data_IF_429547199257
#
_entry.id   IF_429547199257
#
_cell.length_a   1.000
_cell.length_b   1.000
_cell.length_c   1.000
_cell.angle_alpha   90.00
_cell.angle_beta   90.00
_cell.angle_gamma   90.00
#
_symmetry.space_group_name_H-M   'P 1'
#
loop_
_entity.id
_entity.type
_entity.pdbx_description
1 polymer ?
#
# COMPACT_ATOMS: atom_id res chain seq x y z
N UNK A 1 13.65 -26.66 -5.81
CA UNK A 1 13.42 -24.97 -5.27
C UNK A 1 11.69 -25.33 -4.96
N UNK A 2 11.59 -24.19 -3.51
CA UNK A 2 10.31 -23.70 -3.50
C UNK A 2 9.55 -23.01 -4.64
N UNK A 3 8.73 -23.46 -4.96
CA UNK A 3 8.10 -22.49 -6.04
C UNK A 3 7.58 -20.56 -5.39
N UNK A 4 8.41 -20.06 -5.97
CA UNK A 4 8.36 -18.68 -6.10
C UNK A 4 6.79 -18.38 -6.17
N UNK A 5 6.30 -18.06 -5.01
CA UNK A 5 4.66 -17.23 -4.98
C UNK A 5 4.43 -16.39 -6.06
N UNK A 6 3.80 -16.99 -7.40
CA UNK A 6 3.89 -16.09 -8.80
C UNK A 6 3.07 -14.80 -8.14
N UNK A 7 3.80 -13.97 -9.13
CA UNK A 7 3.23 -12.58 -9.51
C UNK A 7 1.30 -12.66 -8.72
N UNK A 8 1.14 -13.51 -9.92
CA UNK A 8 -0.89 -13.78 -9.91
C UNK A 8 -1.40 -14.27 -8.57
N UNK A 9 -0.49 -14.72 -7.64
CA UNK A 9 -1.13 -15.63 -6.64
C UNK A 9 -0.83 -14.22 -5.10
N UNK A 10 -0.29 -13.16 -5.41
CA UNK A 10 -0.05 -12.02 -4.99
C UNK A 10 -1.35 -11.11 -5.09
N UNK A 11 -1.33 -11.21 -6.54
CA UNK A 11 -2.33 -9.85 -7.23
C UNK A 11 -3.85 -10.61 -7.01
N UNK A 12 -4.53 -11.93 -6.81
CA UNK A 12 -5.17 -12.60 -6.16
C UNK A 12 -5.70 -11.97 -4.69
N UNK A 13 -4.57 -12.22 -3.88
CA UNK A 13 -5.21 -12.21 -2.34
C UNK A 13 -4.92 -10.62 -2.06
N UNK A 14 -4.45 -9.45 -2.76
CA UNK A 14 -3.86 -8.52 -2.71
C UNK A 14 -5.43 -7.36 -3.14
N UNK A 15 -5.68 -7.70 -4.57
CA UNK A 15 -6.46 -6.40 -5.14
C UNK A 15 -8.13 -6.70 -4.64
N UNK A 16 -8.33 -7.76 -4.28
CA UNK A 16 -9.59 -7.58 -3.69
C UNK A 16 -9.79 -6.92 -2.00
N UNK A 17 -8.84 -6.32 -1.82
CA UNK A 17 -9.12 -5.36 -0.18
C UNK A 17 -9.52 -4.43 -0.78
N UNK A 18 -9.10 -3.79 -2.05
CA UNK A 18 -9.82 -2.38 -2.67
C UNK A 18 -11.15 -2.42 -2.32
N UNK A 19 -11.77 -3.55 -2.75
CA UNK A 19 -13.54 -3.76 -2.70
C UNK A 19 -13.45 -3.90 -0.69
N UNK A 20 -13.17 -4.82 -0.21
CA UNK A 20 -13.37 -5.63 0.54
C UNK A 20 -13.19 -4.49 1.68
N UNK A 21 -12.18 -3.62 2.26
CA UNK A 21 -12.17 -2.85 3.15
C UNK A 21 -13.25 -1.59 3.28
N UNK A 22 -13.52 -1.05 1.81
CA UNK A 22 -14.44 -0.04 1.75
C UNK A 22 -15.72 -0.44 2.30
N UNK A 23 -16.30 -1.93 1.76
CA UNK A 23 -17.63 -2.27 1.92
C UNK A 23 -17.55 -2.31 3.83
N UNK A 24 -16.78 -3.13 4.50
CA UNK A 24 -16.53 -2.70 5.85
C UNK A 24 -16.47 -1.63 7.11
N UNK A 25 -15.40 -0.68 6.18
CA UNK A 25 -15.29 0.40 6.90
C UNK A 25 -16.55 1.24 6.65
N UNK A 26 -17.74 0.72 5.42
CA UNK A 26 -19.09 1.41 5.20
C UNK A 26 -20.12 1.08 5.93
N UNK A 27 -19.87 -0.15 7.14
CA UNK A 27 -20.56 -0.52 7.87
C UNK A 27 -21.00 -2.13 7.45
N UNK A 28 -20.68 -2.71 6.29
CA UNK A 28 -20.84 -3.72 5.26
C UNK A 28 -20.55 -5.44 6.23
N UNK A 29 -20.46 -6.09 5.61
CA UNK A 29 -20.09 -7.44 6.13
C UNK A 29 -19.32 -8.09 5.45
N UNK A 30 -17.91 -8.72 5.44
CA UNK A 30 -17.19 -9.96 5.27
C UNK A 30 -16.57 -10.96 6.24
N UNK A 31 -17.25 -11.85 6.12
CA UNK A 31 -16.97 -12.91 6.30
C UNK A 31 -15.78 -14.26 6.50
N UNK A 32 -15.13 -13.85 5.37
CA UNK A 32 -13.66 -14.73 4.96
C UNK A 32 -12.39 -14.05 5.51
N UNK A 33 -12.59 -12.93 6.49
CA UNK A 33 -11.21 -12.62 7.03
C UNK A 33 -10.25 -13.93 7.53
N UNK A 34 -10.68 -14.52 7.91
CA UNK A 34 -9.68 -15.90 8.47
C UNK A 34 -9.26 -16.13 7.12
N UNK A 35 -9.70 -16.27 5.70
CA UNK A 35 -8.44 -16.55 4.32
C UNK A 35 -7.97 -15.05 3.96
N UNK A 36 -8.57 -14.23 4.58
CA UNK A 36 -7.36 -12.88 4.54
C UNK A 36 -6.20 -13.46 5.71
N UNK A 37 -6.26 -13.17 6.30
CA UNK A 37 -5.47 -13.43 7.54
C UNK A 37 -4.27 -14.35 7.61
N UNK A 38 -4.77 -15.66 6.85
CA UNK A 38 -3.93 -16.55 6.76
C UNK A 38 -3.19 -16.71 5.76
N UNK A 39 -3.63 -15.90 4.69
CA UNK A 39 -2.93 -15.48 3.09
C UNK A 39 -2.27 -14.69 3.62
N UNK A 40 -2.08 -13.53 4.38
CA UNK A 40 -0.99 -12.33 5.12
C UNK A 40 0.03 -12.93 5.84
N UNK A 41 -0.24 -13.71 6.35
CA UNK A 41 0.51 -14.48 7.15
C UNK A 41 1.40 -15.45 6.50
N UNK A 42 1.26 -16.65 5.37
CA UNK A 42 1.76 -17.55 5.22
C UNK A 42 2.51 -17.13 3.54
N UNK A 43 2.28 -15.17 2.95
CA UNK A 43 2.66 -14.79 2.05
C UNK A 43 3.53 -14.07 2.40
N UNK A 44 3.69 -13.75 3.44
CA UNK A 44 5.12 -12.93 4.01
C UNK A 44 5.94 -13.78 5.23
N UNK A 45 5.77 -15.22 5.27
CA UNK A 45 6.57 -15.94 5.28
C UNK A 45 7.66 -16.27 4.74
N UNK A 46 8.82 -15.69 5.00
CA UNK A 46 10.11 -16.69 4.01
C UNK A 46 10.52 -17.95 3.91
N UNK A 47 9.89 -18.59 5.13
CA UNK A 47 9.92 -20.17 4.73
C UNK A 47 8.91 -20.83 4.42
N UNK A 48 7.15 -19.96 4.48
CA UNK A 48 6.20 -20.45 3.82
C UNK A 48 5.96 -21.28 2.14
N UNK A 49 5.59 -22.52 1.66
CA UNK A 49 5.72 -22.64 0.39
C UNK A 49 4.34 -21.39 -0.29
N UNK A 50 4.12 -20.68 0.33
CA UNK A 50 3.46 -19.40 -0.09
C UNK A 50 3.85 -18.61 -0.21
N UNK A 51 5.03 -18.52 0.19
CA UNK A 51 5.77 -16.88 0.32
C UNK A 51 5.76 -16.15 -1.40
N UNK A 52 5.21 -15.11 -1.07
CA UNK A 52 5.64 -14.00 -2.61
C UNK A 52 6.55 -13.86 -2.75
N UNK A 53 7.92 -13.61 -2.06
CA UNK A 53 9.05 -13.31 -2.66
C UNK A 53 9.52 -12.10 -2.36
N UNK A 54 10.77 -11.73 -2.05
CA UNK A 54 10.87 -9.90 -1.61
C UNK A 54 10.76 -9.17 -2.60
N UNK A 55 10.24 -8.28 -2.39
CA UNK A 55 10.35 -6.58 -3.12
C UNK A 55 11.64 -6.37 -3.30
N UNK A 56 12.02 -6.67 -4.92
CA UNK A 56 13.20 -5.91 -5.86
C UNK A 56 13.61 -4.38 -5.29
N UNK A 57 14.70 -4.57 -5.80
CA UNK A 57 15.69 -2.69 -5.25
C UNK A 57 14.91 -2.02 -6.52
N UNK A 58 14.80 -2.54 -7.57
CA UNK A 58 14.28 -2.50 -9.02
C UNK A 58 12.40 -1.74 -8.71
N UNK A 59 11.61 -1.54 -9.25
CA UNK A 59 10.36 -1.10 -9.99
C UNK A 59 9.94 -2.53 -9.64
N UNK A 60 8.94 -2.76 -9.34
CA UNK A 60 8.50 -4.16 -8.69
C UNK A 60 7.10 -4.30 -8.64
N UNK A 61 6.30 -4.96 -9.46
CA UNK A 61 4.79 -5.27 -9.54
C UNK A 61 4.50 -5.26 -7.59
N UNK A 62 5.10 -6.03 -7.14
CA UNK A 62 4.83 -6.40 -5.85
C UNK A 62 4.70 -4.78 -4.79
N UNK A 63 5.12 -3.92 -4.99
CA UNK A 63 4.73 -2.30 -4.66
C UNK A 63 3.59 -2.28 -4.87
N UNK A 64 2.63 -2.23 -5.83
CA UNK A 64 1.56 -2.15 -6.39
C UNK A 64 0.51 -2.87 -5.38
N UNK A 65 0.98 -4.13 -4.96
CA UNK A 65 0.70 -5.07 -4.13
C UNK A 65 0.42 -4.87 -2.44
N UNK A 66 1.57 -4.67 -2.61
CA UNK A 66 1.78 -3.88 -1.01
C UNK A 66 0.87 -2.96 -0.57
N UNK A 67 0.17 -1.58 -1.43
CA UNK A 67 -0.43 -0.91 -1.63
C UNK A 67 -1.96 -0.81 -0.91
N UNK A 68 -2.27 -2.56 -1.45
CA UNK A 68 -2.99 -2.84 -1.05
C UNK A 68 -3.37 -3.41 0.28
N UNK A 69 -2.23 -3.90 1.14
CA UNK A 69 -2.35 -4.61 1.98
C UNK A 69 -1.78 -3.62 3.39
N UNK A 70 -1.20 -2.25 2.99
CA UNK A 70 -1.29 -1.15 3.28
C UNK A 70 -2.18 0.01 3.53
N UNK A 71 -3.26 -0.23 2.41
CA UNK A 71 -4.76 0.15 2.87
C UNK A 71 -5.62 -0.25 3.99
N UNK A 72 -5.99 -2.11 3.57
CA UNK A 72 -6.28 -3.05 4.88
C UNK A 72 -5.89 -2.54 5.95
N UNK A 73 -4.04 -2.60 6.37
CA UNK A 73 -3.77 -2.06 7.63
C UNK A 73 -4.31 -0.94 8.26
N UNK A 74 -4.45 0.14 7.77
CA UNK A 74 -4.82 1.47 7.70
C UNK A 74 -6.36 1.54 8.31
N UNK A 75 -7.21 1.13 7.42
CA UNK A 75 -8.73 1.09 7.69
C UNK A 75 -9.20 0.32 8.44
N UNK A 76 -8.96 -1.54 8.51
CA UNK A 76 -9.18 -2.63 9.27
C UNK A 76 -8.10 -3.06 9.44
N UNK A 77 -7.32 -2.74 10.88
CA UNK A 77 -6.48 -3.25 11.55
C UNK A 77 -6.83 -4.50 12.44
N UNK A 78 -8.00 -4.48 13.19
CA UNK A 78 -8.99 -5.40 14.38
C UNK A 78 -9.57 -6.47 13.28
N UNK A 79 -9.54 -6.69 11.81
CA UNK A 79 -9.32 -7.80 10.80
C UNK A 79 -8.16 -8.45 10.28
N UNK A 80 -7.34 -7.78 10.00
CA UNK A 80 -5.74 -7.90 9.02
C UNK A 80 -5.05 -8.22 10.42
N UNK A 81 -4.51 -7.66 11.21
CA UNK A 81 -3.40 -7.36 11.72
C UNK A 81 -3.48 -7.98 13.19
N UNK A 82 -4.57 -7.83 13.90
CA UNK A 82 -4.62 -8.27 15.20
C UNK A 82 -4.89 -9.91 15.57
N UNK A 83 -5.59 -9.94 14.62
CA UNK A 83 -5.34 -11.43 14.50
C UNK A 83 -3.90 -12.51 14.22
N UNK A 84 -3.04 -11.72 13.87
CA UNK A 84 -1.62 -12.37 13.64
C UNK A 84 -1.08 -12.55 14.85
N UNK A 85 -0.15 -13.14 14.97
CA UNK A 85 0.60 -13.83 15.91
C UNK A 85 2.30 -12.72 16.24
N UNK A 86 2.51 -12.37 17.02
CA UNK A 86 4.13 -11.81 16.80
C UNK A 86 4.90 -12.27 15.96
N UNK A 87 4.98 -13.27 15.88
CA UNK A 87 6.36 -13.56 14.52
C UNK A 87 5.26 -13.69 12.91
N UNK A 88 4.00 -13.63 13.10
CA UNK A 88 3.87 -13.49 11.68
C UNK A 88 3.29 -11.84 11.68
N UNK A 89 3.10 -10.94 12.57
CA UNK A 89 3.41 -9.47 12.54
C UNK A 89 4.88 -9.34 12.00
N UNK A 90 6.24 -9.51 12.55
CA UNK A 90 7.17 -9.58 12.12
C UNK A 90 7.62 -9.72 10.54
N UNK A 91 7.25 -10.83 10.46
CA UNK A 91 7.65 -11.57 9.08
C UNK A 91 6.67 -10.45 7.89
N UNK A 92 5.51 -9.79 8.32
CA UNK A 92 4.31 -8.83 7.75
C UNK A 92 5.04 -7.59 7.22
N UNK A 93 5.35 -6.94 8.38
CA UNK A 93 6.41 -5.67 8.57
C UNK A 93 7.40 -5.72 8.01
N UNK A 94 8.63 -6.82 7.87
CA UNK A 94 9.93 -6.76 7.25
C UNK A 94 9.65 -7.42 6.27
N UNK A 95 8.22 -7.82 5.55
CA UNK A 95 8.31 -8.17 3.74
C UNK A 95 7.44 -6.26 2.97
N UNK A 96 6.86 -6.00 3.95
CA UNK A 96 6.37 -4.41 3.57
C UNK A 96 7.38 -3.76 3.48
N UNK A 97 8.26 -3.26 4.56
CA UNK A 97 9.31 -2.51 4.29
C UNK A 97 10.57 -2.88 3.20
N UNK A 98 10.36 -3.80 2.19
CA UNK A 98 10.96 -3.98 1.14
C UNK A 98 11.13 -2.48 0.08
N UNK A 99 9.50 -2.56 0.37
CA UNK A 99 8.95 -0.92 -0.25
C UNK A 99 10.08 0.17 -0.03
N UNK A 100 10.85 -0.03 0.94
CA UNK A 100 11.49 1.43 1.30
C UNK A 100 13.05 1.03 0.51
N UNK A 101 13.14 0.07 0.91
CA UNK A 101 14.50 -0.25 -0.12
C UNK A 101 14.87 -0.24 -1.65
N UNK A 102 13.84 0.15 -2.33
CA UNK A 102 13.71 0.03 -4.05
C UNK A 102 13.00 1.68 -3.63
N UNK A 103 13.19 2.24 -4.96
CA UNK A 103 12.78 3.85 -5.77
C UNK A 103 11.56 3.44 -6.68
N UNK A 104 10.08 3.92 -6.21
CA UNK A 104 8.79 3.47 -6.46
C UNK A 104 9.15 4.17 -8.27
N UNK A 105 8.77 4.26 -8.79
CA UNK A 105 8.30 5.03 -10.51
C UNK A 105 8.30 6.38 -10.33
N UNK A 106 8.65 7.09 -11.11
CA UNK A 106 8.44 8.64 -10.96
C UNK A 106 7.29 8.90 -11.62
N UNK A 107 6.39 8.55 -10.70
CA UNK A 107 5.19 8.97 -11.30
C UNK A 107 3.79 8.62 -10.31
N UNK A 108 2.21 8.01 -9.88
CA UNK A 108 1.62 7.64 -9.62
C UNK A 108 1.96 6.76 -8.21
N UNK A 109 3.39 5.70 -8.37
CA UNK A 109 3.86 4.82 -8.17
C UNK A 109 4.23 5.29 -6.70
N UNK A 110 4.83 6.37 -6.58
CA UNK A 110 4.98 7.16 -5.23
C UNK A 110 3.82 6.73 -4.34
N UNK A 111 2.64 6.83 -4.54
CA UNK A 111 1.45 6.58 -3.63
C UNK A 111 1.74 5.15 -2.88
N UNK A 112 2.07 4.37 -3.45
CA UNK A 112 2.31 3.33 -2.77
C UNK A 112 3.24 2.60 -1.85
N UNK A 113 4.13 3.91 -1.92
CA UNK A 113 4.47 3.45 -0.87
C UNK A 113 4.32 4.55 0.62
N UNK A 114 3.59 5.83 -0.33
CA UNK A 114 2.46 6.10 1.18
C UNK A 114 1.46 5.20 1.41
N UNK A 115 1.20 4.67 1.21
CA UNK A 115 -0.19 4.04 1.13
C UNK A 115 0.22 2.33 2.21
N UNK A 116 1.85 2.09 2.13
CA UNK A 116 2.21 0.47 2.57
C UNK A 116 2.45 1.79 4.00
N UNK A 117 3.24 3.09 4.12
CA UNK A 117 4.05 3.69 5.78
C UNK A 117 2.55 4.21 6.45
N UNK A 118 1.61 4.36 5.15
CA UNK A 118 0.15 4.74 6.09
C UNK A 118 -0.45 3.55 7.03
N UNK A 119 -0.14 2.37 6.41
CA UNK A 119 -0.33 0.81 7.21
C UNK A 119 0.55 0.60 8.03
N UNK A 120 1.70 1.04 7.93
CA UNK A 120 2.31 0.94 8.72
C UNK A 120 2.54 1.56 10.33
N UNK A 121 2.36 2.84 10.10
CA UNK A 121 1.97 4.07 11.23
C UNK A 121 0.71 3.23 12.00
N UNK A 122 0.00 2.99 11.29
CA UNK A 122 -1.23 2.91 12.06
C UNK A 122 -1.24 1.44 12.93
N UNK A 123 -0.40 0.75 12.45
CA UNK A 123 -0.18 -0.91 13.40
C UNK A 123 0.92 -0.03 14.00
N UNK A 124 1.49 0.89 14.37
CA UNK A 124 2.81 1.51 15.54
C UNK A 124 3.87 1.25 14.86
N UNK A 125 4.39 0.66 13.71
CA UNK A 125 5.64 0.68 13.26
C UNK A 125 6.17 1.95 12.55
N UNK A 126 7.46 2.35 12.71
CA UNK A 126 7.78 3.02 12.51
C UNK A 126 8.55 2.71 11.16
N UNK A 127 8.24 4.15 10.51
CA UNK A 127 8.54 4.48 9.06
C UNK A 127 9.48 5.07 8.79
N UNK A 128 10.04 4.66 7.59
CA UNK A 128 11.32 6.00 6.88
C UNK A 128 10.91 7.33 6.36
N UNK A 129 10.78 8.43 7.36
CA UNK A 129 10.30 9.91 7.37
C UNK A 129 11.02 10.69 5.73
N UNK A 130 12.43 9.99 5.79
CA UNK A 130 12.84 11.12 4.49
C UNK A 130 12.41 10.02 3.32
N UNK A 131 11.84 8.47 3.24
CA UNK A 131 11.55 8.26 2.04
C UNK A 131 10.46 8.74 1.62
N UNK A 132 9.46 9.01 3.06
CA UNK A 132 7.97 9.35 2.47
C UNK A 132 8.23 10.86 2.09
N UNK A 133 8.74 11.93 2.60
CA UNK A 133 9.18 13.11 2.23
C UNK A 133 9.36 13.04 0.71
N UNK A 134 10.11 12.07 0.23
CA UNK A 134 10.89 12.11 -1.27
C UNK A 134 9.52 12.02 -2.04
N UNK A 135 8.98 10.70 -1.54
CA UNK A 135 7.41 10.40 -2.31
C UNK A 135 6.56 12.06 -2.45
N UNK A 136 6.07 12.09 -1.26
CA UNK A 136 5.18 13.67 -1.50
C UNK A 136 6.01 14.70 -2.33
N UNK A 137 6.99 14.85 -1.80
CA UNK A 137 7.80 16.53 -2.52
C UNK A 137 8.00 15.75 -4.46
N UNK A 138 7.88 14.48 -4.44
CA UNK A 138 7.95 14.35 -6.40
C UNK A 138 6.13 14.53 -6.78
N UNK A 139 5.46 13.99 -5.76
CA UNK A 139 3.87 14.10 -6.09
C UNK A 139 3.24 15.39 -6.48
N UNK A 140 4.35 16.56 -5.28
CA UNK A 140 4.17 17.55 -5.35
C UNK A 140 4.08 18.70 -6.53
N UNK A 141 5.25 17.89 -7.05
CA UNK A 141 5.75 18.15 -8.20
C UNK A 141 5.08 18.60 -9.69
N UNK A 142 4.42 17.07 -9.59
CA UNK A 142 3.29 17.12 -10.57
C UNK A 142 1.43 17.62 -10.44
N UNK A 143 1.72 18.34 -9.50
CA UNK A 143 0.69 19.73 -9.74
C UNK A 143 0.54 20.76 -10.47
N UNK A 144 -0.77 21.19 -11.25
CA UNK A 144 -1.18 21.81 -12.03
C UNK A 144 -1.68 23.02 -11.30
N UNK A 145 -2.23 24.15 -12.34
CA UNK A 145 -3.26 24.69 -11.37
C UNK A 145 -4.54 24.38 -11.88
N UNK A 146 -5.65 24.75 -10.50
CA UNK A 146 -6.98 23.99 -10.29
C UNK A 146 -7.30 22.68 -10.29
N UNK A 147 -6.81 22.23 -9.20
CA UNK A 147 -6.85 21.16 -9.12
C UNK A 147 -6.24 19.95 -10.09
N UNK A 148 -5.60 19.97 -11.35
CA UNK A 148 -5.44 19.48 -12.39
C UNK A 148 -3.88 18.76 -11.88
N UNK A 149 -3.26 17.79 -12.37
CA UNK A 149 -1.95 16.97 -12.07
C UNK A 149 -1.80 16.42 -13.45
N UNK A 150 -0.30 16.39 -13.63
CA UNK A 150 0.63 15.12 -14.62
C UNK A 150 0.44 13.71 -13.80
N UNK A 151 0.80 13.07 -14.34
CA UNK A 151 1.42 11.78 -14.07
C UNK A 151 2.80 11.51 -14.71
N UNK A 152 3.52 11.47 -13.81
CA UNK A 152 5.46 12.11 -14.25
C UNK A 152 5.25 12.59 -14.90
N UNK A 153 6.68 12.75 -15.09
CA UNK A 153 7.36 13.87 -16.04
C UNK A 153 7.00 14.15 -17.39
N UNK A 154 6.15 12.97 -18.25
CA UNK A 154 5.38 13.26 -19.53
C UNK A 154 4.62 13.75 -20.06
N UNK A 155 3.99 14.83 -19.18
CA UNK A 155 2.51 15.66 -18.87
C UNK A 155 1.72 15.51 -19.18
N UNK A 156 1.78 13.68 -19.12
CA UNK A 156 0.38 13.09 -19.25
C UNK A 156 -0.82 13.75 -18.37
N UNK A 157 -1.98 14.02 -19.07
CA UNK A 157 -3.41 14.68 -18.49
C UNK A 157 -3.93 13.66 -18.54
N UNK A 158 -4.55 12.46 -18.18
CA UNK A 158 -5.50 11.41 -18.47
C UNK A 158 -6.32 11.36 -17.51
N UNK A 159 -7.41 9.88 -17.68
CA UNK A 159 -8.18 9.29 -17.37
C UNK A 159 -6.83 8.46 -15.46
N UNK A 160 -5.89 8.54 -15.42
CA UNK A 160 -5.16 7.73 -14.78
C UNK A 160 -5.02 9.13 -13.36
N UNK A 161 -5.47 9.92 -13.85
CA UNK A 161 -5.10 10.87 -12.57
C UNK A 161 -6.13 11.13 -11.75
N UNK A 162 -7.39 10.88 -12.31
CA UNK A 162 -8.39 10.87 -11.48
C UNK A 162 -8.52 9.19 -10.59
N UNK A 163 -8.06 8.59 -11.32
CA UNK A 163 -7.75 7.11 -11.38
C UNK A 163 -6.63 7.17 -9.40
N UNK A 164 -5.71 7.38 -10.08
CA UNK A 164 -4.77 6.92 -8.79
C UNK A 164 -4.17 8.35 -8.10
N UNK A 165 -3.98 9.44 -8.67
CA UNK A 165 -3.74 11.08 -7.65
C UNK A 165 -4.94 11.20 -6.88
N UNK A 166 -6.05 11.73 -7.79
CA UNK A 166 -7.00 11.70 -6.55
C UNK A 166 -7.79 10.79 -5.75
N UNK A 167 -7.49 9.89 -5.99
CA UNK A 167 -8.14 8.66 -5.18
C UNK A 167 -7.03 8.16 -4.23
N UNK A 168 -6.07 8.17 -4.21
CA UNK A 168 -4.65 7.86 -3.66
C UNK A 168 -4.82 9.06 -2.49
N UNK A 169 -4.66 10.17 -3.34
CA UNK A 169 -4.60 11.48 -2.44
C UNK A 169 -5.78 11.41 -1.33
N UNK A 170 -6.86 11.66 -2.09
CA UNK A 170 -8.09 11.23 -0.59
C UNK A 170 -8.53 9.99 0.07
N UNK A 171 -7.82 9.36 -0.06
CA UNK A 171 -7.33 7.72 0.73
C UNK A 171 -6.42 8.46 2.36
N UNK A 172 -5.41 9.02 1.81
CA UNK A 172 -4.46 9.46 2.60
C UNK A 172 -4.72 10.63 3.45
N UNK A 173 -5.86 11.27 2.95
CA UNK A 173 -6.07 12.33 3.51
C UNK A 173 -7.67 12.04 4.57
N UNK A 174 -8.26 11.15 4.24
CA UNK A 174 -9.44 10.30 4.47
C UNK A 174 -8.77 9.38 5.78
N UNK A 175 -7.90 8.91 6.04
CA UNK A 175 -6.99 7.95 6.90
C UNK A 175 -6.58 8.81 8.20
N UNK A 176 -6.36 10.13 8.04
CA UNK A 176 -5.67 10.68 9.20
C UNK A 176 -4.36 10.95 9.61
N UNK A 177 -3.40 9.88 9.21
CA UNK A 177 -2.30 9.50 9.40
C UNK A 177 -1.16 9.68 8.39
N UNK A 178 0.15 9.73 8.14
CA UNK A 178 1.29 10.15 7.14
C UNK A 178 1.51 11.35 7.57
N UNK A 179 1.95 12.33 6.65
CA UNK A 179 2.03 13.61 6.17
C UNK A 179 0.56 14.45 6.16
N UNK A 180 -0.11 14.67 7.19
CA UNK A 180 -1.27 15.40 7.03
C UNK A 180 -1.19 17.03 6.33
N UNK A 181 -0.69 17.42 6.16
CA UNK A 181 0.11 18.73 5.65
C UNK A 181 0.23 18.67 3.96
N UNK A 182 0.58 17.11 4.06
CA UNK A 182 0.56 17.04 2.24
C UNK A 182 -1.01 15.81 2.29
N UNK A 183 -1.22 15.77 2.96
CA UNK A 183 -2.86 14.65 2.71
C UNK A 183 -3.64 15.99 2.65
N UNK A 184 -4.14 17.05 2.78
CA UNK A 184 -4.73 18.63 3.01
C UNK A 184 -4.78 18.67 1.97
N UNK A 185 -3.64 18.68 0.74
CA UNK A 185 -3.64 19.20 -0.58
C UNK A 185 -4.51 18.72 -1.80
N UNK A 186 -4.65 17.54 -1.59
CA UNK A 186 -5.76 16.43 -2.66
C UNK A 186 -7.23 16.43 -1.91
N UNK A 187 -7.21 17.54 -1.06
CA UNK A 187 -8.90 17.66 -0.74
C UNK A 187 -9.57 19.13 -1.79
#
# INVERSE_FOLDING_TARGET
MPGLGTIGSIEGYARPLWGIVPLVAGGGKFEHWDRWVAGLANGADPDSAEYWGPCGAEIDQRMVEMAAIGFGLAFTPEHLWDPLTGRERDHVVDWLRGIERGEPARNNWQFFRLLVQMGLERVGVAVDREAQARSVELLDSFALSGGWYTDGTGGNIDYYVPFALHTYGLILAASGLGDRSAAARYV
#
